data_IF_267141445994
#
_entry.id   IF_267141445994
#
_cell.length_a   1.000
_cell.length_b   1.000
_cell.length_c   1.000
_cell.angle_alpha   90.00
_cell.angle_beta   90.00
_cell.angle_gamma   90.00
#
_symmetry.space_group_name_H-M   'P 1'
#
loop_
_entity.id
_entity.type
_entity.pdbx_description
1 polymer ?
#
# COMPACT_ATOMS: atom_id res chain seq x y z
N UNK A 1 18.48 -8.14 0.62
CA UNK A 1 16.82 -9.05 1.56
C UNK A 1 16.00 -8.54 1.15
N UNK A 2 14.48 -9.03 0.60
CA UNK A 2 13.53 -8.17 0.45
C UNK A 2 12.70 -7.90 1.90
N UNK A 3 12.17 -6.67 1.84
CA UNK A 3 11.53 -6.32 2.61
C UNK A 3 10.41 -7.65 2.93
N UNK A 4 10.53 -8.36 4.80
CA UNK A 4 9.37 -9.49 4.96
C UNK A 4 7.52 -8.89 4.85
N UNK A 5 7.45 -7.16 4.60
CA UNK A 5 6.55 -6.71 4.20
C UNK A 5 5.76 -6.32 3.24
N UNK A 6 7.01 -6.56 1.88
CA UNK A 6 6.64 -6.60 0.81
C UNK A 6 5.76 -7.85 0.10
N UNK A 7 4.44 -7.46 -0.49
CA UNK A 7 3.22 -8.57 -0.80
C UNK A 7 2.67 -8.58 -1.87
N UNK A 8 2.35 -9.56 -2.73
CA UNK A 8 1.23 -9.58 -3.21
C UNK A 8 0.11 -9.40 -2.95
N UNK A 9 -0.91 -8.47 -3.21
CA UNK A 9 -1.97 -8.84 -2.48
C UNK A 9 -3.35 -8.97 -3.48
N UNK A 10 -4.60 -10.16 -2.91
CA UNK A 10 -5.75 -10.08 -3.88
C UNK A 10 -6.98 -9.87 -2.74
N UNK A 11 -7.76 -9.33 -3.70
CA UNK A 11 -9.20 -9.31 -2.82
C UNK A 11 -10.13 -9.33 -3.79
N UNK A 12 -10.59 -10.15 -2.90
CA UNK A 12 -12.37 -10.88 -3.24
C UNK A 12 -13.70 -9.78 -2.32
N UNK A 13 -13.32 -8.72 -2.19
CA UNK A 13 -14.50 -8.02 -1.82
C UNK A 13 -14.87 -7.79 -0.19
N UNK A 14 -14.40 -7.00 0.46
CA UNK A 14 -14.83 -6.51 1.78
C UNK A 14 -13.30 -7.16 2.64
N UNK A 15 -13.07 -7.65 3.84
CA UNK A 15 -12.38 -8.37 4.52
C UNK A 15 -11.51 -9.67 3.52
N UNK A 16 -12.33 -9.44 2.57
CA UNK A 16 -11.14 -11.18 2.00
C UNK A 16 -10.48 -10.39 1.42
N UNK A 17 -9.06 -10.50 2.04
CA UNK A 17 -7.81 -9.78 1.40
C UNK A 17 -7.09 -11.15 2.01
N UNK A 18 -6.24 -11.44 0.69
CA UNK A 18 -5.54 -12.54 0.98
C UNK A 18 -4.02 -11.88 0.15
N UNK A 19 -2.75 -12.70 1.11
CA UNK A 19 -1.24 -12.26 0.81
C UNK A 19 -0.74 -13.26 -0.04
N UNK A 20 0.13 -13.26 -1.04
CA UNK A 20 1.09 -14.60 -1.56
C UNK A 20 2.37 -14.40 -0.89
N UNK A 21 2.36 -15.46 -0.47
CA UNK A 21 3.39 -16.13 0.72
C UNK A 21 4.76 -16.14 -0.46
N UNK A 22 6.05 -15.93 -0.07
CA UNK A 22 6.76 -16.42 -1.07
C UNK A 22 7.66 -18.00 -0.60
N UNK A 23 7.38 -18.15 0.07
CA UNK A 23 8.10 -19.75 1.53
C UNK A 23 7.05 -20.71 0.65
N UNK A 24 5.73 -20.39 0.18
CA UNK A 24 4.66 -21.91 -0.01
C UNK A 24 4.28 -21.77 -1.63
N UNK A 25 4.46 -20.25 -2.44
CA UNK A 25 3.35 -19.62 -2.81
C UNK A 25 1.85 -19.76 -2.80
N UNK A 26 1.74 -19.69 -1.88
CA UNK A 26 0.10 -20.03 -1.62
C UNK A 26 -0.43 -18.53 -0.56
N UNK A 27 -1.98 -18.36 -0.79
CA UNK A 27 -2.40 -17.30 -0.33
C UNK A 27 -3.50 -17.58 0.83
N UNK A 28 -2.64 -16.45 2.05
CA UNK A 28 -3.01 -16.28 2.96
C UNK A 28 -3.75 -15.18 3.51
N UNK A 29 -5.12 -15.87 3.78
CA UNK A 29 -5.53 -14.70 4.99
C UNK A 29 -5.14 -13.42 5.23
N UNK A 30 -5.36 -12.30 5.06
CA UNK A 30 -5.14 -11.50 5.45
C UNK A 30 -5.97 -10.30 6.86
N UNK A 31 -6.70 -11.18 7.18
CA UNK A 31 -7.52 -11.28 8.21
C UNK A 31 -7.19 -10.05 9.77
N UNK A 32 -6.08 -10.19 9.94
CA UNK A 32 -5.04 -9.56 11.23
C UNK A 32 -5.17 -7.90 10.79
N UNK A 33 -4.69 -8.05 9.65
CA UNK A 33 -4.41 -6.64 9.10
C UNK A 33 -5.59 -5.31 9.02
N UNK A 34 -7.13 -5.71 9.21
CA UNK A 34 -8.22 -4.40 9.42
C UNK A 34 -8.27 -4.19 7.95
N UNK A 35 -7.83 -4.66 6.98
CA UNK A 35 -7.67 -4.35 5.01
C UNK A 35 -9.32 -4.22 4.75
N UNK A 36 -9.70 -3.44 4.36
CA UNK A 36 -10.59 -3.76 3.20
C UNK A 36 -10.56 -3.67 1.74
N UNK A 37 -10.81 -3.91 0.89
CA UNK A 37 -10.29 -4.03 -0.70
C UNK A 37 -11.68 -4.55 -1.95
N UNK A 38 -11.89 -3.62 -2.24
CA UNK A 38 -12.84 -4.26 -3.54
C UNK A 38 -12.95 -5.35 -3.82
N UNK A 39 -14.12 -5.70 -4.42
CA UNK A 39 -13.48 -7.39 -5.10
C UNK A 39 -12.60 -6.99 -6.26
N UNK A 40 -12.06 -8.20 -6.74
CA UNK A 40 -11.17 -8.02 -8.26
C UNK A 40 -10.15 -7.02 -7.98
N UNK A 41 -9.37 -6.95 -6.94
CA UNK A 41 -8.31 -6.59 -6.59
C UNK A 41 -7.03 -7.20 -6.32
N UNK A 42 -5.89 -6.74 -7.47
CA UNK A 42 -4.53 -7.58 -7.25
C UNK A 42 -3.69 -6.42 -7.22
N UNK A 43 -3.20 -5.88 -6.25
CA UNK A 43 -1.96 -5.06 -5.96
C UNK A 43 -0.68 -5.35 -5.12
N UNK A 44 0.09 -4.70 -5.88
CA UNK A 44 2.09 -4.86 -5.10
C UNK A 44 1.49 -4.05 -4.20
N UNK A 45 1.84 -4.64 -2.63
CA UNK A 45 2.37 -3.60 -1.89
C UNK A 45 2.86 -3.49 -0.35
N UNK A 46 3.09 -3.14 0.76
CA UNK A 46 3.50 -3.17 1.87
C UNK A 46 2.67 -2.72 2.74
N UNK A 47 2.55 -3.81 4.15
CA UNK A 47 2.18 -3.04 5.67
C UNK A 47 3.30 -2.53 5.94
N UNK A 48 2.77 -1.44 6.54
CA UNK A 48 3.77 -0.20 7.04
C UNK A 48 3.45 0.27 8.53
N UNK A 49 4.50 0.57 8.68
CA UNK A 49 3.62 1.42 10.27
C UNK A 49 4.13 2.94 10.16
N UNK A 50 3.16 3.94 9.90
CA UNK A 50 3.44 5.24 9.74
C UNK A 50 3.66 5.60 11.22
N UNK A 51 4.73 6.49 11.33
CA UNK A 51 4.90 7.45 12.84
C UNK A 51 3.99 8.67 12.37
N UNK A 52 3.96 9.19 13.51
CA UNK A 52 3.33 10.59 13.40
C UNK A 52 3.50 10.91 15.30
N UNK A 53 4.11 12.21 15.04
CA UNK A 53 4.56 12.92 16.37
C UNK A 53 6.29 13.19 16.61
N UNK A 54 6.86 13.14 17.36
CA UNK A 54 8.22 13.47 17.66
C UNK A 54 8.40 13.25 19.31
N UNK A 55 9.74 12.35 19.24
CA UNK A 55 10.42 12.08 20.72
C UNK A 55 9.49 11.05 21.47
N UNK A 56 9.35 11.35 22.61
CA UNK A 56 8.91 10.84 23.43
C UNK A 56 7.34 10.61 23.42
N UNK A 57 6.27 11.23 22.51
CA UNK A 57 5.26 11.66 22.40
C UNK A 57 5.17 10.52 20.30
N UNK A 58 6.15 10.08 20.33
CA UNK A 58 5.79 9.54 18.71
C UNK A 58 4.72 8.38 18.82
N UNK A 59 3.82 8.38 17.87
CA UNK A 59 3.08 7.09 17.89
C UNK A 59 3.12 6.28 16.69
N UNK A 60 2.20 5.45 16.11
CA UNK A 60 2.49 4.55 14.65
C UNK A 60 1.03 4.30 14.91
N UNK A 61 0.90 4.83 13.38
CA UNK A 61 -0.84 3.16 12.91
C UNK A 61 -0.44 2.63 11.87
N UNK A 62 -0.81 1.82 11.75
CA UNK A 62 -0.94 0.39 10.64
C UNK A 62 -1.34 1.05 8.76
N UNK A 63 -0.44 0.76 8.20
CA UNK A 63 -1.53 1.26 6.58
C UNK A 63 -0.90 0.08 5.70
N UNK A 64 -1.91 0.16 4.69
CA UNK A 64 -1.20 -0.63 3.41
C UNK A 64 -0.77 0.39 2.36
N UNK A 65 0.43 0.92 2.08
CA UNK A 65 0.99 1.20 1.08
C UNK A 65 0.82 0.37 -0.44
N UNK A 66 0.42 0.77 -1.32
CA UNK A 66 0.06 0.52 -2.56
C UNK A 66 1.19 0.74 -3.50
N UNK A 67 2.14 0.14 -4.51
CA UNK A 67 3.12 0.21 -4.80
C UNK A 67 2.83 0.34 -6.66
N UNK A 68 2.05 -0.59 -6.74
CA UNK A 68 2.08 -1.40 -8.25
C UNK A 68 0.36 -1.77 -7.83
N UNK A 69 -0.14 -1.99 -9.34
CA UNK A 69 -1.25 -2.91 -9.25
C UNK A 69 -1.37 -3.62 -10.83
N UNK A 70 -2.11 -4.68 -11.05
CA UNK A 70 -2.33 -4.86 -12.21
C UNK A 70 -4.19 -4.97 -12.20
N UNK A 71 -4.89 -5.12 -11.44
CA UNK A 71 -6.53 -4.83 -11.56
C UNK A 71 -6.91 -4.36 -10.16
N UNK A 72 -8.07 -3.09 -10.61
CA UNK A 72 -8.75 -2.51 -9.38
C UNK A 72 -10.00 -1.96 -9.75
N UNK A 73 -10.58 -2.90 -9.01
CA UNK A 73 -12.08 -2.90 -8.36
C UNK A 73 -12.70 -3.79 -10.03
N UNK A 74 -12.02 -4.61 -10.40
CA UNK A 74 -12.29 -5.26 -11.44
C UNK A 74 -11.56 -4.47 -13.41
N UNK A 75 -11.05 -3.40 -13.03
CA UNK A 75 -10.47 -2.80 -14.02
C UNK A 75 -9.42 -3.33 -14.15
N UNK A 76 -8.79 -3.71 -15.51
CA UNK A 76 -7.08 -4.54 -15.76
C UNK A 76 -6.38 -3.49 -16.49
N UNK A 77 -5.57 -3.02 -15.67
CA UNK A 77 -4.35 -2.13 -16.01
C UNK A 77 -2.67 -2.32 -15.95
N UNK A 78 -2.65 -3.73 -15.96
CA UNK A 78 -1.63 -4.48 -16.46
C UNK A 78 -0.81 -4.05 -17.34
N UNK A 79 -1.50 -3.46 -18.68
CA UNK A 79 -0.77 -3.01 -19.75
C UNK A 79 -0.71 -1.61 -20.19
N UNK A 80 -0.62 -0.56 -19.02
CA UNK A 80 -0.36 0.54 -18.68
C UNK A 80 0.86 0.99 -18.54
N UNK A 81 1.42 2.13 -19.14
CA UNK A 81 2.55 2.32 -18.33
C UNK A 81 2.91 2.65 -16.58
N UNK A 82 3.68 2.21 -16.44
CA UNK A 82 4.42 2.34 -14.75
C UNK A 82 3.34 3.74 -14.22
N UNK A 83 3.70 4.77 -14.81
CA UNK A 83 3.27 6.23 -14.48
C UNK A 83 1.65 5.85 -14.53
N UNK A 84 1.04 5.60 -15.24
CA UNK A 84 -0.33 5.44 -15.51
C UNK A 84 -0.96 4.40 -14.50
N UNK A 85 -0.32 2.86 -14.16
CA UNK A 85 -0.67 2.34 -13.21
C UNK A 85 -0.78 3.45 -11.62
N UNK A 86 0.61 3.74 -11.60
CA UNK A 86 0.60 4.56 -10.21
C UNK A 86 -0.67 5.65 -9.96
N UNK A 87 -0.58 6.48 -11.28
CA UNK A 87 -2.26 7.14 -11.44
C UNK A 87 -3.79 6.60 -11.18
N UNK A 88 -3.21 5.63 -11.56
CA UNK A 88 -4.79 4.58 -11.07
C UNK A 88 -4.44 4.00 -9.95
N UNK A 89 -3.71 3.78 -9.59
CA UNK A 89 -3.63 3.21 -7.77
C UNK A 89 -3.24 4.83 -7.03
N UNK A 90 -3.16 5.62 -7.22
CA UNK A 90 -3.31 6.56 -6.41
C UNK A 90 -4.99 7.01 -6.68
N UNK A 91 -5.78 7.05 -7.98
CA UNK A 91 -7.30 7.55 -7.55
C UNK A 91 -8.14 6.57 -7.11
N UNK A 92 -7.56 5.47 -6.80
CA UNK A 92 -8.27 4.00 -6.13
C UNK A 92 -8.08 4.19 -4.83
N UNK A 93 -6.68 4.68 -4.43
CA UNK A 93 -6.80 4.57 -3.10
C UNK A 93 -6.97 5.83 -1.77
N UNK A 94 -7.24 7.05 -2.72
CA UNK A 94 -7.85 8.66 -2.47
C UNK A 94 -9.77 8.04 -2.54
N UNK A 95 -10.21 7.09 -3.35
CA UNK A 95 -12.02 6.65 -3.41
C UNK A 95 -11.85 6.12 -2.23
N UNK A 96 -10.94 5.29 -1.98
CA UNK A 96 -11.32 4.62 -0.66
C UNK A 96 -10.97 5.22 0.67
N UNK A 97 -9.99 6.13 0.94
CA UNK A 97 -9.88 6.65 2.05
C UNK A 97 -11.16 7.67 2.63
N UNK A 98 -12.01 7.89 1.58
CA UNK A 98 -13.94 8.48 1.56
C UNK A 98 -14.38 7.81 1.92
N UNK A 99 -14.50 6.28 2.10
CA UNK A 99 -15.39 5.03 2.77
C UNK A 99 -14.81 5.06 4.09
N UNK A 100 -13.93 5.19 4.83
CA UNK A 100 -12.78 4.49 5.65
C UNK A 100 -13.57 5.35 6.87
N UNK A 101 -14.09 4.25 7.72
CA UNK A 101 -14.47 4.41 9.31
C UNK A 101 -12.94 3.99 9.97
N UNK A 102 -12.71 4.54 11.52
CA UNK A 102 -11.50 4.54 12.33
C UNK A 102 -11.11 3.19 12.73
N UNK A 103 -11.78 2.20 12.18
CA UNK A 103 -11.95 0.26 12.57
C UNK A 103 -10.93 0.04 11.82
N UNK A 104 -10.64 0.80 10.34
CA UNK A 104 -9.99 -0.01 9.39
C UNK A 104 -8.66 0.73 8.92
N UNK A 105 -7.28 -0.11 8.46
CA UNK A 105 -6.17 0.88 8.54
C UNK A 105 -6.48 1.48 7.08
N UNK A 106 -5.56 2.34 7.09
CA UNK A 106 -5.87 3.27 5.63
C UNK A 106 -4.72 2.47 4.39
N UNK A 107 -5.75 2.86 3.25
CA UNK A 107 -5.13 2.30 1.82
C UNK A 107 -4.43 3.27 1.57
N UNK A 108 -2.94 3.21 1.36
CA UNK A 108 -2.41 4.61 0.51
C UNK A 108 -1.26 4.31 -0.65
N UNK A 109 -1.42 5.07 -1.43
CA UNK A 109 -0.51 5.02 -2.95
C UNK A 109 0.87 5.20 -2.45
N UNK A 110 2.08 4.94 -2.64
CA UNK A 110 3.01 5.16 -2.25
C UNK A 110 3.79 5.75 -3.12
N UNK A 111 4.20 7.45 -2.74
CA UNK A 111 4.70 8.20 -3.24
C UNK A 111 5.73 7.87 -4.26
N UNK A 112 5.74 8.06 -5.38
CA UNK A 112 6.91 8.03 -6.49
C UNK A 112 7.97 9.10 -6.46
N UNK A 113 8.91 9.25 -6.72
CA UNK A 113 9.61 10.01 -6.95
C UNK A 113 10.41 9.91 -7.96
N UNK A 114 10.12 10.85 -9.13
CA UNK A 114 11.47 10.96 -10.07
C UNK A 114 12.93 11.28 -9.61
N UNK A 115 13.87 10.74 -10.33
CA UNK A 115 15.12 10.46 -9.50
C UNK A 115 16.12 12.01 -10.23
N UNK A 116 15.33 12.85 -10.28
CA UNK A 116 15.10 14.55 -10.61
C UNK A 116 15.21 15.43 -9.52
N UNK A 117 14.20 14.95 -8.91
CA UNK A 117 13.36 15.48 -7.66
C UNK A 117 14.19 14.47 -6.31
N UNK A 118 15.09 13.81 -6.31
CA UNK A 118 15.63 12.69 -5.45
C UNK A 118 16.21 14.21 -4.17
N UNK A 119 17.65 14.83 -5.09
CA UNK A 119 17.99 15.88 -4.15
C UNK A 119 16.95 16.53 -3.11
N UNK A 120 16.05 17.02 -3.40
CA UNK A 120 15.02 17.73 -3.06
C UNK A 120 14.32 17.16 -1.74
N UNK A 121 14.14 15.29 -1.88
CA UNK A 121 13.29 14.47 -1.42
C UNK A 121 14.00 14.33 -0.28
N UNK A 122 15.52 14.29 -0.44
CA UNK A 122 16.16 13.95 0.91
C UNK A 122 16.84 14.85 1.43
N UNK A 123 16.84 15.90 1.32
CA UNK A 123 17.49 17.68 1.18
C UNK A 123 17.49 17.48 3.04
N UNK A 124 16.06 17.33 3.74
CA UNK A 124 15.62 17.71 5.20
C UNK A 124 15.84 16.08 5.87
N UNK A 125 16.54 14.75 5.60
CA UNK A 125 16.41 13.78 6.21
C UNK A 125 17.63 14.45 7.38
N UNK A 126 16.74 14.14 8.56
CA UNK A 126 18.45 13.85 9.60
C UNK A 126 18.52 12.44 10.09
N UNK A 127 19.86 11.93 9.83
CA UNK A 127 19.98 10.75 11.08
C UNK A 127 19.62 11.05 12.18
N UNK A 128 18.99 9.98 13.17
CA UNK A 128 19.27 10.31 14.66
C UNK A 128 19.89 8.10 14.84
N UNK A 129 20.58 9.20 15.39
CA UNK A 129 21.52 7.47 16.20
C UNK A 129 20.56 7.20 17.50
#
# INVERSE_FOLDING_TARGET
KNSPDLRIFIACGGKNVFQLTTKDSTWKNAANSQIILPANTLLYGELVREYCGQGLKQMYSKALHVIDAMMLGGIDISAYSLTDRINQCNLFCNALEKLGNNEVIPVRCKRFFTLEKFPSAVANLEYRA
#
